data_IF_752590863634
#
_entry.id   IF_752590863634
#
_cell.length_a   1.000
_cell.length_b   1.000
_cell.length_c   1.000
_cell.angle_alpha   90.00
_cell.angle_beta   90.00
_cell.angle_gamma   90.00
#
_symmetry.space_group_name_H-M   'P 1'
#
loop_
_entity.id
_entity.type
_entity.pdbx_description
1 polymer ?
#
# COMPACT_ATOMS: atom_id res chain seq x y z
N UNK A 1 6.43 -8.24 -12.27
CA UNK A 1 7.16 -7.05 -11.49
C UNK A 1 6.84 -5.95 -11.58
N UNK A 2 6.57 -4.57 -10.76
CA UNK A 2 6.99 -3.41 -10.96
C UNK A 2 8.11 -2.38 -11.79
N UNK A 3 8.60 -1.69 -11.93
CA UNK A 3 9.21 -1.11 -12.78
C UNK A 3 10.67 -1.00 -12.15
N UNK A 4 10.76 -1.88 -11.25
CA UNK A 4 12.21 -1.32 -10.18
C UNK A 4 12.36 -2.88 -9.79
N UNK A 5 11.58 -4.14 -10.49
CA UNK A 5 11.93 -5.07 -10.39
C UNK A 5 11.09 -6.24 -9.24
N UNK A 6 10.70 -5.36 -8.42
CA UNK A 6 10.18 -6.30 -7.12
C UNK A 6 8.45 -6.28 -7.50
N UNK A 7 8.49 -7.50 -6.76
CA UNK A 7 7.16 -8.02 -6.68
C UNK A 7 5.79 -6.92 -6.33
N UNK A 8 4.52 -7.15 -6.65
CA UNK A 8 3.64 -6.61 -6.80
C UNK A 8 3.29 -6.88 -5.42
N UNK A 9 2.63 -6.56 -4.61
CA UNK A 9 2.19 -7.15 -3.46
C UNK A 9 0.69 -7.09 -3.23
N UNK A 10 0.22 -8.00 -2.91
CA UNK A 10 -1.16 -8.44 -2.78
C UNK A 10 -1.89 -8.86 -1.61
N UNK A 11 -2.62 -8.39 -0.85
CA UNK A 11 -3.06 -9.06 0.57
C UNK A 11 -4.93 -8.67 0.19
N UNK A 12 -5.65 -10.21 0.39
CA UNK A 12 -6.91 -9.67 0.59
C UNK A 12 -6.99 -9.35 2.06
N UNK A 13 -8.43 -8.63 2.03
CA UNK A 13 -9.09 -7.90 3.37
C UNK A 13 -9.47 -9.26 4.00
N UNK A 14 -10.05 -9.82 3.93
CA UNK A 14 -10.41 -11.33 4.32
C UNK A 14 -9.29 -11.78 4.82
N UNK A 15 -9.38 -12.23 6.10
CA UNK A 15 -8.51 -13.15 6.60
C UNK A 15 -6.65 -12.88 6.53
N UNK A 16 -6.99 -11.39 6.50
CA UNK A 16 -5.56 -10.65 6.91
C UNK A 16 -5.22 -10.53 8.21
N UNK A 17 -4.53 -10.71 9.21
CA UNK A 17 -4.04 -10.16 10.35
C UNK A 17 -4.15 -8.56 10.56
N UNK A 18 -4.74 -8.00 11.24
CA UNK A 18 -4.57 -6.76 12.11
C UNK A 18 -3.07 -5.64 11.69
N UNK A 19 -3.39 -4.94 10.78
CA UNK A 19 -1.86 -4.47 11.31
C UNK A 19 -0.98 -4.32 9.59
N UNK A 20 -1.61 -5.60 9.37
CA UNK A 20 -0.82 -5.84 8.20
C UNK A 20 -1.36 -5.25 6.72
N UNK A 21 -2.83 -4.88 6.99
CA UNK A 21 -3.23 -3.54 5.57
C UNK A 21 -2.70 -2.49 5.76
N UNK A 22 -2.41 -1.69 4.29
CA UNK A 22 -2.25 -0.56 3.85
C UNK A 22 -2.93 0.47 4.35
N UNK A 23 -2.66 1.39 5.82
CA UNK A 23 -3.24 2.35 5.86
C UNK A 23 -2.90 3.90 5.98
N UNK A 24 -4.11 4.90 5.76
CA UNK A 24 -3.89 6.45 5.83
C UNK A 24 -3.41 6.87 7.06
N UNK A 25 -3.23 8.03 7.35
CA UNK A 25 -3.27 8.96 8.47
C UNK A 25 -3.78 8.81 9.43
N UNK A 26 -5.22 7.99 9.62
CA UNK A 26 -6.15 7.91 10.28
C UNK A 26 -6.14 6.10 10.70
N UNK A 27 -5.13 6.01 10.56
CA UNK A 27 -4.81 4.49 11.17
C UNK A 27 -6.30 3.55 10.46
N UNK A 28 -6.96 3.63 9.37
CA UNK A 28 -8.22 3.18 9.08
C UNK A 28 -7.53 2.63 7.51
N UNK A 29 -7.53 1.19 6.87
CA UNK A 29 -7.42 0.61 5.76
C UNK A 29 -7.48 1.25 5.13
N UNK A 30 -7.19 1.71 3.82
CA UNK A 30 -7.33 2.34 2.59
C UNK A 30 -8.34 1.41 1.60
N UNK A 31 -7.75 0.62 1.89
CA UNK A 31 -9.23 -0.46 0.94
C UNK A 31 -9.94 -1.60 1.59
N UNK A 32 -11.44 -1.67 1.25
CA UNK A 32 -12.11 -2.92 2.03
C UNK A 32 -12.24 -4.24 1.32
N UNK A 33 -11.38 -4.60 0.17
CA UNK A 33 -11.36 -5.98 -0.39
C UNK A 33 -10.17 -6.11 -0.42
N UNK A 34 -9.23 -5.62 -0.81
CA UNK A 34 -7.57 -5.82 -0.67
C UNK A 34 -6.87 -4.81 -1.17
N UNK A 35 -5.38 -5.37 -0.83
CA UNK A 35 -4.40 -3.96 -0.80
C UNK A 35 -3.83 -4.47 -2.74
N UNK A 36 -3.01 -4.07 -3.55
CA UNK A 36 -2.56 -3.59 -4.10
C UNK A 36 -1.83 -2.53 -4.36
N UNK A 37 -0.28 -3.21 -4.34
CA UNK A 37 1.26 -2.18 -4.75
C UNK A 37 2.19 -2.74 -4.64
N UNK A 38 2.35 -1.77 -5.21
CA UNK A 38 3.72 -2.11 -5.51
C UNK A 38 5.21 -1.28 -4.75
N UNK A 39 6.22 -1.84 -4.52
CA UNK A 39 7.52 -1.06 -3.36
C UNK A 39 8.28 -0.14 -3.39
N UNK A 40 7.78 0.23 -4.74
CA UNK A 40 8.84 1.50 -4.97
C UNK A 40 10.42 1.29 -5.25
N UNK A 41 11.16 2.42 -5.48
CA UNK A 41 12.80 2.33 -5.66
C UNK A 41 13.32 1.47 -4.96
N UNK A 42 12.73 2.02 -3.54
CA UNK A 42 13.82 1.54 -2.41
C UNK A 42 13.38 0.00 -1.96
N UNK A 43 12.07 -1.04 -1.87
CA UNK A 43 11.82 -1.82 -2.04
C UNK A 43 11.12 -2.26 -0.23
N UNK A 44 11.25 -1.31 0.71
CA UNK A 44 10.63 -1.06 1.61
C UNK A 44 9.69 -0.53 2.02
N UNK A 45 8.41 -1.83 1.73
CA UNK A 45 7.09 -1.22 2.53
C UNK A 45 6.82 -1.20 3.60
N UNK A 46 6.21 -0.40 4.17
CA UNK A 46 5.29 -0.58 5.82
C UNK A 46 4.02 -0.43 5.10
N UNK A 47 2.96 -1.19 6.67
CA UNK A 47 1.54 -0.81 6.46
C UNK A 47 1.30 0.80 6.31
N UNK A 48 1.72 1.82 7.29
CA UNK A 48 1.09 2.87 7.41
C UNK A 48 1.68 3.84 6.20
N UNK A 49 0.99 4.70 5.76
CA UNK A 49 1.39 5.35 4.59
C UNK A 49 2.25 6.97 5.25
N UNK A 50 1.86 6.44 6.33
CA UNK A 50 3.05 8.22 7.04
C UNK A 50 4.40 7.60 7.35
N UNK A 51 4.69 6.45 7.48
CA UNK A 51 5.90 5.78 6.93
C UNK A 51 6.91 6.16 5.99
N UNK A 52 8.20 7.15 6.32
CA UNK A 52 9.07 7.57 5.80
C UNK A 52 9.59 6.33 4.51
N UNK A 53 9.64 5.55 4.30
CA UNK A 53 10.12 4.41 3.39
C UNK A 53 8.79 3.74 2.86
N UNK A 54 7.58 4.41 3.39
CA UNK A 54 6.44 3.67 1.89
C UNK A 54 5.87 4.88 1.57
N UNK A 55 6.76 6.45 1.42
CA UNK A 55 6.24 7.63 0.67
C UNK A 55 6.44 7.30 -0.89
N UNK A 56 7.05 6.35 -1.56
CA UNK A 56 7.69 5.79 -2.52
C UNK A 56 6.35 4.70 -3.10
N UNK A 57 6.16 4.03 -2.42
CA UNK A 57 5.00 3.08 -2.55
C UNK A 57 3.71 3.57 -3.64
N UNK A 58 3.81 2.61 -4.70
CA UNK A 58 2.06 2.90 -5.74
C UNK A 58 1.62 2.09 -4.92
N UNK A 59 0.05 3.02 -4.95
CA UNK A 59 -0.63 1.67 -4.09
C UNK A 59 -1.93 2.01 -4.63
N UNK A 60 -3.03 0.97 -4.81
CA UNK A 60 -4.30 1.02 -4.92
C UNK A 60 -4.59 1.62 -3.29
N UNK A 61 -5.71 2.71 -3.35
CA UNK A 61 -6.20 3.18 -2.18
C UNK A 61 -7.84 3.73 -2.61
N UNK A 62 -8.50 3.57 -1.40
CA UNK A 62 -10.22 4.12 -1.68
C UNK A 62 -11.16 3.08 -2.53
N UNK A 63 -10.52 1.66 -2.24
CA UNK A 63 -10.90 0.85 -2.94
C UNK A 63 -11.25 0.81 -4.50
N UNK A 64 -10.09 1.43 -5.01
CA UNK A 64 -9.77 1.81 -6.67
C UNK A 64 -9.81 3.33 -6.95
N UNK A 65 -10.65 4.20 -6.27
CA UNK A 65 -10.96 5.47 -6.51
C UNK A 65 -9.42 6.18 -6.44
N UNK A 66 -8.14 6.00 -5.81
CA UNK A 66 -6.74 6.16 -6.17
C UNK A 66 -5.49 5.38 -6.59
N UNK A 67 -4.71 5.44 -7.79
CA UNK A 67 -3.61 4.54 -7.86
C UNK A 67 -2.89 5.58 -8.05
N UNK A 68 -1.48 5.75 -7.16
CA UNK A 68 -0.69 6.16 -7.35
C UNK A 68 0.17 6.63 -5.98
N UNK A 69 1.58 7.33 -6.28
CA UNK A 69 2.71 7.37 -4.96
C UNK A 69 1.82 7.71 -3.69
N UNK A 70 2.00 7.06 -2.98
CA UNK A 70 1.76 7.33 -0.98
C UNK A 70 1.89 9.01 -0.98
N UNK A 71 3.08 9.06 -1.59
CA UNK A 71 3.06 11.03 -0.97
C UNK A 71 2.08 11.83 -1.47
N UNK A 72 1.06 11.17 -2.83
CA UNK A 72 0.80 11.85 -3.56
C UNK A 72 -0.88 11.80 -2.68
N UNK A 73 -1.54 10.81 -1.73
CA UNK A 73 -2.27 10.49 -0.78
C UNK A 73 -2.49 11.07 0.41
#
# INVERSE_FOLDING_TARGET
TDPWGNPYQYLPVEGTPKGKLRKDHFMVPVNSDYDLYSMGPDGKSVAPFTAKSSRDDIVRANDGGFVGLVSNY
#
